data_IF_586073912673
#
_entry.id   IF_586073912673
#
_cell.length_a   1.000
_cell.length_b   1.000
_cell.length_c   1.000
_cell.angle_alpha   90.00
_cell.angle_beta   90.00
_cell.angle_gamma   90.00
#
_symmetry.space_group_name_H-M   'P 1'
#
loop_
_entity.id
_entity.type
_entity.pdbx_description
1 polymer ?
#
# COMPACT_ATOMS: atom_id res chain seq x y z
N UNK A 1 60.81 -49.08 -31.36
CA UNK A 1 60.57 -48.48 -32.43
C UNK A 1 61.69 -47.21 -31.54
N UNK A 2 62.55 -46.55 -32.39
CA UNK A 2 63.86 -45.47 -32.17
C UNK A 2 62.84 -44.46 -32.16
N UNK A 3 62.55 -43.60 -30.85
CA UNK A 3 62.10 -42.33 -30.89
C UNK A 3 63.07 -40.98 -30.24
N UNK A 4 63.88 -41.09 -31.73
CA UNK A 4 64.77 -39.90 -31.85
C UNK A 4 64.19 -38.42 -32.08
N UNK A 5 63.92 -37.80 -30.91
CA UNK A 5 63.24 -36.58 -31.06
C UNK A 5 64.55 -36.01 -31.97
N UNK A 6 63.90 -34.30 -32.32
CA UNK A 6 64.62 -33.94 -32.78
C UNK A 6 64.48 -32.18 -31.80
N UNK A 7 66.15 -31.60 -31.81
CA UNK A 7 66.66 -30.72 -30.86
C UNK A 7 64.57 -29.39 -30.48
N UNK A 8 64.48 -29.04 -31.41
CA UNK A 8 63.54 -28.25 -31.91
C UNK A 8 62.12 -28.99 -30.84
N UNK A 9 61.60 -29.79 -31.36
CA UNK A 9 60.64 -30.81 -30.35
C UNK A 9 61.01 -30.78 -29.01
N UNK A 10 62.16 -31.12 -28.69
CA UNK A 10 62.36 -31.28 -26.99
C UNK A 10 62.51 -29.90 -26.79
N UNK A 11 62.77 -28.72 -27.15
CA UNK A 11 62.77 -27.11 -26.26
C UNK A 11 61.53 -26.82 -26.23
N UNK A 12 60.62 -27.37 -27.17
CA UNK A 12 58.83 -26.94 -27.46
C UNK A 12 58.44 -27.86 -26.68
N UNK A 13 58.98 -28.59 -25.50
CA UNK A 13 58.14 -29.38 -24.70
C UNK A 13 59.30 -29.48 -23.45
N UNK A 14 60.16 -29.09 -23.44
CA UNK A 14 60.83 -29.01 -22.20
C UNK A 14 59.99 -27.94 -21.24
N UNK A 15 59.18 -26.60 -21.13
CA UNK A 15 58.74 -26.14 -20.26
C UNK A 15 57.16 -26.53 -19.24
N UNK A 16 56.73 -27.52 -20.66
CA UNK A 16 55.67 -28.09 -19.97
C UNK A 16 56.30 -29.32 -19.28
N UNK A 17 57.44 -30.11 -19.71
CA UNK A 17 57.67 -31.31 -18.79
C UNK A 17 58.38 -30.94 -17.40
N UNK A 18 59.11 -29.69 -17.32
CA UNK A 18 59.60 -29.08 -16.32
C UNK A 18 58.43 -28.76 -14.94
N UNK A 19 57.36 -28.25 -16.12
CA UNK A 19 55.70 -28.47 -14.74
C UNK A 19 55.34 -29.64 -14.66
N UNK A 20 55.53 -30.35 -14.97
CA UNK A 20 54.82 -31.92 -15.05
C UNK A 20 53.93 -32.46 -15.54
N UNK A 21 53.42 -31.63 -16.61
CA UNK A 21 52.46 -31.29 -17.59
C UNK A 21 52.27 -32.40 -18.85
N UNK A 22 53.56 -33.27 -18.90
CA UNK A 22 53.61 -34.05 -20.24
C UNK A 22 53.52 -35.36 -20.09
N UNK A 23 52.77 -36.57 -20.73
CA UNK A 23 52.60 -38.00 -20.62
C UNK A 23 53.82 -38.95 -20.16
N UNK A 24 53.89 -39.79 -19.84
CA UNK A 24 54.58 -40.45 -19.41
C UNK A 24 55.48 -41.12 -20.85
N UNK A 25 55.02 -41.19 -21.98
CA UNK A 25 55.98 -41.25 -22.84
C UNK A 25 56.38 -40.70 -23.93
N UNK A 26 56.01 -39.40 -23.43
CA UNK A 26 56.91 -37.97 -23.50
C UNK A 26 58.32 -37.66 -22.74
N UNK A 27 57.88 -38.28 -21.49
CA UNK A 27 58.75 -37.64 -20.56
C UNK A 27 60.29 -39.04 -20.87
N UNK A 28 59.71 -40.04 -21.00
CA UNK A 28 60.84 -40.75 -21.62
C UNK A 28 61.79 -40.38 -22.32
N UNK A 29 60.68 -39.97 -23.95
CA UNK A 29 61.54 -39.39 -24.76
C UNK A 29 62.82 -38.35 -24.44
N UNK A 30 61.78 -37.20 -23.74
CA UNK A 30 62.81 -35.87 -23.58
C UNK A 30 64.10 -36.61 -22.70
N UNK A 31 63.72 -37.17 -21.51
CA UNK A 31 65.22 -38.10 -20.79
C UNK A 31 65.56 -38.51 -21.34
N UNK A 32 65.83 -39.61 -22.82
CA UNK A 32 66.79 -40.57 -23.64
C UNK A 32 67.55 -39.02 -24.08
N UNK A 33 66.75 -37.94 -24.63
CA UNK A 33 67.61 -36.91 -25.95
C UNK A 33 68.57 -35.94 -24.66
N UNK A 34 67.91 -35.16 -23.08
CA UNK A 34 68.71 -35.10 -22.49
C UNK A 34 70.44 -36.19 -22.32
N UNK A 35 70.65 -37.13 -22.27
CA UNK A 35 71.22 -38.05 -22.17
C UNK A 35 72.45 -37.89 -22.95
N UNK A 36 71.66 -37.66 -24.51
CA UNK A 36 72.62 -37.19 -25.46
C UNK A 36 73.42 -35.95 -25.92
N UNK A 37 72.27 -34.83 -25.95
CA UNK A 37 71.97 -33.21 -26.04
C UNK A 37 72.77 -32.54 -25.30
N UNK A 38 73.92 -32.17 -25.47
CA UNK A 38 73.97 -30.97 -24.48
C UNK A 38 73.48 -29.52 -24.15
N UNK A 39 73.42 -28.88 -25.46
CA UNK A 39 72.16 -27.92 -25.51
C UNK A 39 71.00 -27.64 -24.78
N UNK A 40 70.04 -28.75 -25.48
CA UNK A 40 69.30 -29.19 -24.32
C UNK A 40 68.93 -29.04 -22.79
N UNK A 41 69.83 -29.78 -22.87
CA UNK A 41 70.36 -29.82 -21.19
C UNK A 41 70.97 -28.37 -20.39
N UNK A 42 71.63 -28.09 -21.32
CA UNK A 42 71.97 -26.52 -20.81
C UNK A 42 70.27 -25.89 -20.26
N UNK A 43 69.65 -25.79 -21.47
CA UNK A 43 68.28 -24.92 -21.46
C UNK A 43 67.63 -25.52 -20.45
N UNK A 44 67.37 -26.55 -20.03
CA UNK A 44 66.45 -27.59 -18.41
C UNK A 44 67.18 -27.13 -17.80
N UNK A 45 68.78 -26.86 -17.45
CA UNK A 45 69.12 -26.20 -16.12
C UNK A 45 68.95 -24.93 -15.81
N UNK A 46 68.91 -23.85 -16.67
CA UNK A 46 68.99 -22.78 -16.82
C UNK A 46 66.97 -22.36 -16.43
N UNK A 47 66.54 -23.12 -16.90
CA UNK A 47 65.04 -23.24 -16.62
C UNK A 47 64.53 -24.18 -15.31
N UNK A 48 65.84 -24.36 -14.22
CA UNK A 48 65.45 -24.98 -13.33
C UNK A 48 66.23 -24.65 -11.92
N UNK A 49 67.23 -23.19 -12.25
CA UNK A 49 67.40 -22.45 -11.52
C UNK A 49 66.68 -21.37 -11.29
N UNK A 50 66.42 -20.83 -10.02
CA UNK A 50 65.71 -19.31 -9.20
C UNK A 50 66.62 -18.04 -9.84
N UNK A 51 66.26 -17.55 -10.51
CA UNK A 51 67.09 -16.51 -10.57
C UNK A 51 67.25 -15.87 -9.29
N UNK A 52 68.36 -15.79 -8.79
CA UNK A 52 68.82 -14.96 -7.31
C UNK A 52 70.02 -14.12 -8.36
N UNK A 53 69.69 -13.04 -8.71
CA UNK A 53 70.44 -12.04 -8.70
C UNK A 53 71.70 -11.40 -7.84
N UNK A 54 72.70 -12.13 -8.18
CA UNK A 54 73.77 -11.11 -7.19
C UNK A 54 74.32 -9.92 -8.01
N UNK A 55 75.10 -9.34 -7.07
CA UNK A 55 76.52 -8.65 -6.92
C UNK A 55 76.88 -7.75 -5.28
N UNK A 56 77.42 -8.43 -4.93
CA UNK A 56 78.60 -8.24 -3.92
C UNK A 56 79.14 -7.08 -3.12
N UNK A 57 78.75 -6.61 -2.18
CA UNK A 57 80.64 -7.61 -1.58
C UNK A 57 80.22 -7.29 0.37
N UNK A 58 80.83 -8.31 0.68
CA UNK A 58 81.59 -8.13 1.81
C UNK A 58 81.22 -7.37 3.02
N UNK A 59 80.87 -7.92 4.24
CA UNK A 59 82.15 -8.57 5.18
C UNK A 59 81.29 -8.71 6.71
N UNK A 60 81.83 -10.33 7.16
CA UNK A 60 81.83 -10.77 8.72
C UNK A 60 80.71 -11.24 9.01
N UNK A 61 80.76 -12.47 9.17
CA UNK A 61 80.65 -13.58 10.47
C UNK A 61 79.77 -13.23 12.00
N UNK A 62 78.99 -13.97 11.70
CA UNK A 62 78.17 -14.30 13.14
C UNK A 62 76.78 -14.95 13.60
N UNK A 63 76.89 -16.77 13.49
CA UNK A 63 75.74 -17.11 14.50
C UNK A 63 74.11 -17.06 13.85
N UNK A 64 73.83 -18.28 13.76
CA UNK A 64 72.84 -18.84 13.69
C UNK A 64 71.88 -18.30 14.39
N UNK A 65 70.36 -18.31 14.59
CA UNK A 65 69.22 -18.19 14.63
C UNK A 65 67.85 -17.40 14.24
N UNK A 66 67.08 -18.43 14.06
CA UNK A 66 65.62 -17.84 13.81
C UNK A 66 64.98 -17.20 12.91
N UNK A 67 64.62 -17.93 11.45
CA UNK A 67 63.44 -17.50 11.04
C UNK A 67 62.51 -16.06 11.16
N UNK A 68 63.11 -15.36 10.58
CA UNK A 68 62.53 -14.06 9.65
C UNK A 68 62.88 -13.72 8.95
N UNK A 69 62.19 -14.80 7.71
CA UNK A 69 62.09 -14.28 6.24
C UNK A 69 61.01 -12.95 5.90
N UNK A 70 61.48 -11.86 5.45
CA UNK A 70 60.36 -11.16 4.89
C UNK A 70 59.55 -11.78 3.74
N UNK A 71 58.23 -11.35 3.75
CA UNK A 71 57.65 -12.02 2.71
C UNK A 71 57.93 -10.47 1.93
N UNK A 72 58.44 -10.83 0.75
CA UNK A 72 58.36 -9.90 -0.48
C UNK A 72 56.89 -9.03 -0.18
N UNK A 73 56.80 -7.68 0.31
CA UNK A 73 55.71 -6.83 0.54
C UNK A 73 55.17 -6.76 -0.92
N UNK A 74 54.15 -8.09 -0.87
CA UNK A 74 53.15 -7.47 -2.57
C UNK A 74 52.92 -5.68 -2.39
N UNK A 75 53.36 -4.86 -2.73
CA UNK A 75 52.88 -3.60 -2.50
C UNK A 75 51.66 -3.26 -3.22
N UNK A 76 51.00 -3.86 -4.44
CA UNK A 76 50.17 -4.20 -5.67
C UNK A 76 48.97 -4.83 -4.29
N UNK A 77 48.99 -5.91 -3.66
CA UNK A 77 47.77 -6.50 -3.24
C UNK A 77 47.57 -5.40 -2.07
N UNK A 78 48.32 -4.39 -1.77
CA UNK A 78 48.28 -3.47 -0.49
C UNK A 78 47.14 -2.19 -0.95
N UNK A 79 47.50 -1.80 -2.32
CA UNK A 79 46.98 -0.76 -2.47
C UNK A 79 45.72 -1.17 -3.33
N UNK A 80 45.72 -2.34 -4.05
CA UNK A 80 44.38 -3.11 -4.60
C UNK A 80 43.06 -3.54 -3.22
N UNK A 81 43.94 -3.80 -2.28
CA UNK A 81 42.86 -3.90 -1.13
C UNK A 81 42.91 -2.47 -0.25
N UNK A 82 43.26 -1.44 -0.42
CA UNK A 82 42.57 -0.51 -0.09
C UNK A 82 41.94 0.41 -0.74
N UNK A 83 41.60 0.16 -1.90
CA UNK A 83 40.90 0.82 -3.43
C UNK A 83 39.24 0.09 -2.96
N UNK A 84 39.99 -1.22 -2.99
CA UNK A 84 38.56 -2.09 -2.90
C UNK A 84 38.08 -1.86 -1.44
N UNK A 85 38.48 -1.57 -0.33
CA UNK A 85 38.05 -1.20 1.18
C UNK A 85 37.07 0.31 0.62
N UNK A 86 37.93 1.04 0.45
CA UNK A 86 36.98 2.67 -0.03
C UNK A 86 36.24 2.35 -0.96
N UNK A 87 35.63 1.68 -2.24
CA UNK A 87 34.70 1.42 -2.59
C UNK A 87 33.73 0.49 -1.95
N UNK A 88 34.02 -0.46 -1.21
CA UNK A 88 32.72 -1.01 -0.02
C UNK A 88 32.52 -0.18 0.52
N UNK A 89 33.49 0.73 1.74
CA UNK A 89 32.85 1.52 2.25
C UNK A 89 32.15 2.78 1.63
N UNK A 90 32.27 3.20 0.34
CA UNK A 90 31.24 3.73 -0.44
C UNK A 90 29.96 3.11 -0.53
N UNK A 91 30.26 2.31 -1.23
CA UNK A 91 28.78 0.94 -1.58
C UNK A 91 28.06 0.91 -0.03
N UNK A 92 28.97 0.71 0.81
CA UNK A 92 27.81 0.72 2.63
C UNK A 92 27.51 2.49 2.86
N UNK A 93 27.76 2.76 2.93
CA UNK A 93 27.63 4.42 2.88
C UNK A 93 26.22 4.80 2.45
N UNK A 94 26.30 4.77 0.74
CA UNK A 94 25.23 4.52 -0.44
C UNK A 94 24.02 3.71 0.35
N UNK A 95 24.39 2.13 0.99
CA UNK A 95 23.38 1.68 1.15
C UNK A 95 22.63 2.16 2.48
N UNK A 96 23.44 2.31 3.76
CA UNK A 96 23.28 3.22 4.30
C UNK A 96 21.91 4.21 4.09
N UNK A 97 22.71 5.21 3.34
CA UNK A 97 21.99 6.76 3.59
C UNK A 97 19.86 6.16 2.32
N UNK A 98 20.08 5.14 1.49
CA UNK A 98 19.07 4.51 0.74
C UNK A 98 18.56 4.01 1.65
N UNK A 99 19.21 3.07 2.77
CA UNK A 99 18.27 2.56 3.76
C UNK A 99 17.44 3.67 4.71
N UNK A 100 18.43 4.56 4.87
CA UNK A 100 18.01 5.92 6.18
C UNK A 100 16.68 6.37 5.34
N UNK A 101 16.77 6.71 4.02
CA UNK A 101 15.25 7.61 3.19
C UNK A 101 14.55 6.56 3.01
N UNK A 102 14.38 5.41 2.85
CA UNK A 102 13.23 4.72 2.99
C UNK A 102 12.59 4.58 4.01
N UNK A 103 13.39 4.45 5.34
CA UNK A 103 13.10 4.62 6.69
C UNK A 103 12.23 5.75 7.25
N UNK A 104 12.80 6.44 6.58
CA UNK A 104 12.36 8.67 6.75
C UNK A 104 11.05 8.18 6.13
N UNK A 105 11.35 7.56 4.70
CA UNK A 105 10.04 8.45 4.07
C UNK A 105 8.96 7.25 5.28
N UNK A 106 8.73 6.35 5.51
CA UNK A 106 8.26 4.62 6.12
C UNK A 106 7.45 5.75 7.20
N UNK A 107 8.37 6.01 8.51
CA UNK A 107 7.94 6.06 9.52
C UNK A 107 8.23 7.80 9.83
N UNK A 108 8.80 8.73 9.22
CA UNK A 108 8.50 10.00 9.39
C UNK A 108 7.67 10.89 8.57
N UNK A 109 8.22 10.71 7.19
CA UNK A 109 7.16 11.74 6.23
C UNK A 109 5.93 11.23 6.03
N UNK A 110 5.94 9.61 6.03
CA UNK A 110 4.34 9.17 5.69
C UNK A 110 4.22 9.41 4.23
N UNK A 111 2.59 8.89 3.84
CA UNK A 111 2.03 9.05 2.94
C UNK A 111 0.60 9.71 3.09
N UNK A 112 0.32 10.18 2.14
CA UNK A 112 -1.07 10.57 2.33
C UNK A 112 -1.90 9.68 2.92
N UNK A 113 -3.49 9.97 3.63
CA UNK A 113 -4.47 9.26 3.61
C UNK A 113 -5.55 9.11 2.84
N UNK A 114 -5.79 8.12 1.77
CA UNK A 114 -6.42 7.78 0.69
C UNK A 114 -7.81 7.44 0.95
N UNK A 115 -7.65 6.90 2.42
CA UNK A 115 -9.52 6.31 2.54
C UNK A 115 -10.09 7.13 4.08
N UNK A 116 -11.27 8.16 3.69
CA UNK A 116 -11.19 8.96 5.09
C UNK A 116 -11.79 8.07 6.08
N UNK A 117 -12.45 6.86 5.61
CA UNK A 117 -13.25 6.06 6.69
C UNK A 117 -12.62 5.41 7.53
N UNK A 118 -11.50 5.30 7.43
CA UNK A 118 -10.46 5.14 8.76
C UNK A 118 -9.89 5.81 9.74
N UNK A 119 -10.65 6.70 9.69
CA UNK A 119 -10.31 8.48 10.03
C UNK A 119 -11.55 8.33 11.01
N UNK A 120 -11.44 8.39 12.32
CA UNK A 120 -12.52 8.71 13.13
C UNK A 120 -12.13 10.14 13.72
N UNK A 121 -13.52 11.10 12.97
CA UNK A 121 -12.53 12.61 13.61
C UNK A 121 -14.06 13.48 13.80
N UNK A 122 -13.93 14.45 14.77
CA UNK A 122 -14.77 15.09 15.48
C UNK A 122 -13.86 16.90 15.11
N UNK A 123 -15.07 17.80 14.82
CA UNK A 123 -15.04 19.37 14.49
C UNK A 123 -15.52 20.24 15.08
N UNK A 124 -15.43 20.94 15.80
CA UNK A 124 -16.07 21.80 16.53
C UNK A 124 -15.33 23.34 15.69
N UNK A 125 -16.60 24.21 15.36
CA UNK A 125 -16.36 25.36 14.51
C UNK A 125 -16.79 26.55 15.35
N UNK A 126 -16.04 27.75 15.75
CA UNK A 126 -16.31 29.11 16.63
C UNK A 126 -15.83 29.54 15.57
N UNK A 127 -16.57 30.45 15.31
CA UNK A 127 -16.05 31.99 14.58
C UNK A 127 -15.60 31.04 12.97
N UNK A 128 -14.35 31.94 13.19
CA UNK A 128 -13.88 31.33 11.99
C UNK A 128 -12.23 30.14 12.77
N UNK A 129 -12.58 29.86 13.93
CA UNK A 129 -11.81 28.47 14.18
C UNK A 129 -12.28 27.39 14.29
N UNK A 130 -11.17 26.70 13.41
CA UNK A 130 -11.62 25.26 12.85
C UNK A 130 -10.65 24.17 13.75
N UNK A 131 -11.53 23.64 15.23
CA UNK A 131 -10.64 22.77 15.51
C UNK A 131 -11.04 21.34 15.39
N UNK A 132 -9.92 20.81 14.75
CA UNK A 132 -10.02 18.90 14.31
C UNK A 132 -9.37 18.30 15.36
N UNK A 133 -10.08 17.51 15.83
CA UNK A 133 -9.30 16.53 16.26
C UNK A 133 -9.94 14.64 15.82
N UNK A 134 -8.92 14.06 16.40
CA UNK A 134 -9.23 12.83 15.82
C UNK A 134 -8.05 11.66 15.68
N UNK A 135 -8.71 10.56 15.32
CA UNK A 135 -7.75 9.34 15.01
C UNK A 135 -7.75 8.09 14.33
N UNK A 136 -6.82 7.72 13.87
CA UNK A 136 -6.57 6.52 13.22
C UNK A 136 -6.99 5.13 13.61
N UNK A 137 -8.29 4.68 13.02
CA UNK A 137 -8.41 3.42 13.50
C UNK A 137 -7.24 2.05 13.39
N UNK A 138 -6.83 2.26 12.49
CA UNK A 138 -5.59 1.18 12.14
C UNK A 138 -4.99 1.82 13.55
N UNK A 139 -4.59 1.01 14.43
CA UNK A 139 -3.44 1.52 15.69
C UNK A 139 -1.82 1.02 15.19
N UNK A 140 -1.52 0.32 14.11
CA UNK A 140 -0.40 -0.03 13.29
C UNK A 140 0.13 1.27 12.94
N UNK A 141 -0.48 2.07 12.95
CA UNK A 141 -0.27 3.90 12.10
C UNK A 141 -0.06 4.82 12.78
N UNK A 142 0.17 6.16 12.48
CA UNK A 142 0.70 7.10 13.13
C UNK A 142 0.78 8.63 12.67
N UNK A 143 0.32 9.99 13.00
CA UNK A 143 -0.56 11.31 11.63
C UNK A 143 1.14 11.67 11.67
N UNK A 144 1.71 12.02 10.70
CA UNK A 144 2.84 12.82 10.78
C UNK A 144 2.33 14.06 10.20
N UNK A 145 1.19 14.43 9.98
CA UNK A 145 1.21 16.31 9.47
C UNK A 145 -0.56 15.94 9.21
N UNK A 146 -1.09 17.14 9.65
CA UNK A 146 -2.65 17.69 9.59
C UNK A 146 -2.38 18.94 8.36
N UNK A 147 -2.47 18.82 7.31
CA UNK A 147 -2.65 19.97 6.17
C UNK A 147 -3.92 21.09 6.32
N UNK A 148 -3.67 21.86 6.26
CA UNK A 148 -5.43 22.87 5.58
C UNK A 148 -5.67 23.12 4.22
N UNK A 149 -6.28 23.10 3.74
CA UNK A 149 -6.75 24.69 2.58
C UNK A 149 -8.07 24.62 2.08
N UNK A 150 -8.11 26.04 2.30
CA UNK A 150 -9.21 26.63 2.33
C UNK A 150 -9.55 27.32 0.80
N UNK A 151 -10.53 27.36 0.42
CA UNK A 151 -11.38 28.06 -0.71
C UNK A 151 -13.01 27.82 -0.79
N UNK A 152 -13.30 28.85 -0.95
CA UNK A 152 -14.88 29.15 -1.21
C UNK A 152 -15.43 28.93 0.53
N UNK A 153 -14.90 29.28 1.11
CA UNK A 153 -15.75 28.59 2.58
C UNK A 153 -15.69 27.19 2.95
N UNK A 154 -15.14 26.41 2.00
CA UNK A 154 -14.72 25.28 2.43
C UNK A 154 -12.83 24.57 3.05
N UNK A 155 -13.02 24.36 4.47
CA UNK A 155 -12.33 24.09 4.36
C UNK A 155 -11.36 22.44 4.80
N UNK A 156 -10.62 22.54 3.87
CA UNK A 156 -10.20 20.58 2.91
C UNK A 156 -9.07 20.48 4.45
N UNK A 157 -9.14 19.53 5.39
CA UNK A 157 -8.16 18.52 6.30
C UNK A 157 -7.78 17.45 5.38
N UNK A 158 -6.36 17.80 5.17
CA UNK A 158 -5.23 16.21 4.61
C UNK A 158 -4.99 15.57 5.59
N UNK A 159 -4.61 14.52 5.20
CA UNK A 159 -3.55 13.50 6.77
C UNK A 159 -2.57 13.07 5.99
N UNK A 160 -1.50 12.71 6.49
CA UNK A 160 -0.28 12.15 6.45
C UNK A 160 -0.21 10.63 7.42
N UNK A 161 -0.22 9.62 7.35
CA UNK A 161 0.00 8.91 7.86
C UNK A 161 1.40 7.79 7.66
N UNK A 162 1.86 7.46 8.71
CA UNK A 162 3.05 6.85 8.59
C UNK A 162 3.32 5.53 9.60
N UNK A 163 3.67 4.29 9.38
CA UNK A 163 3.68 3.13 10.38
C UNK A 163 3.77 3.98 12.19
N UNK A 164 3.17 3.19 12.79
CA UNK A 164 3.92 3.80 14.55
C UNK A 164 4.94 3.27 14.44
N UNK A 165 5.23 4.63 15.45
CA UNK A 165 6.94 4.96 15.50
C UNK A 165 6.75 5.74 16.84
N UNK A 166 7.24 6.32 17.76
CA UNK A 166 7.85 6.53 18.65
C UNK A 166 7.32 8.61 18.41
N UNK A 167 8.04 8.79 17.36
CA UNK A 167 7.59 10.07 16.93
C UNK A 167 6.31 10.66 16.42
N UNK A 168 5.03 9.30 15.96
CA UNK A 168 4.11 9.69 15.63
C UNK A 168 2.93 8.62 16.57
N UNK A 169 1.97 9.39 16.66
CA UNK A 169 0.70 8.87 17.68
C UNK A 169 -0.25 8.92 16.30
N UNK A 170 -1.52 7.63 16.57
CA UNK A 170 -2.45 7.54 15.75
C UNK A 170 -3.23 8.47 15.99
N UNK A 171 -3.26 9.72 17.26
CA UNK A 171 -4.18 10.35 17.30
C UNK A 171 -3.88 12.24 17.06
N UNK A 172 -4.49 12.99 16.62
CA UNK A 172 -4.18 14.22 16.54
C UNK A 172 -5.05 15.32 16.98
N UNK A 173 -5.12 16.19 17.16
CA UNK A 173 -5.62 17.63 17.43
C UNK A 173 -4.67 18.76 16.91
N UNK A 174 -5.44 19.54 16.26
CA UNK A 174 -5.02 20.74 15.32
C UNK A 174 -6.23 21.69 14.72
N UNK A 175 -6.16 23.13 15.77
CA UNK A 175 -6.58 24.20 15.29
C UNK A 175 -6.62 25.08 14.06
N UNK A 176 -7.37 25.22 13.05
CA UNK A 176 -6.92 26.30 12.23
C UNK A 176 -7.84 27.68 11.90
N UNK A 177 -7.09 28.74 11.98
CA UNK A 177 -7.85 30.01 12.08
C UNK A 177 -7.88 30.22 9.79
N UNK A 178 -9.65 30.13 9.81
CA UNK A 178 -9.45 30.88 8.33
C UNK A 178 -9.99 31.83 7.99
N UNK A 179 -9.44 32.05 6.77
CA UNK A 179 -9.45 34.05 6.54
C UNK A 179 -10.68 34.19 6.32
N UNK A 180 -11.91 33.59 5.81
CA UNK A 180 -13.07 33.95 5.86
C UNK A 180 -14.47 32.92 6.82
N UNK A 181 -15.70 33.29 6.54
CA UNK A 181 -16.80 32.43 7.08
C UNK A 181 -16.70 31.13 6.65
N UNK A 182 -16.72 29.97 7.88
CA UNK A 182 -16.49 28.64 7.28
C UNK A 182 -18.31 28.09 7.07
N UNK A 183 -18.31 27.51 5.75
CA UNK A 183 -19.26 26.73 5.22
C UNK A 183 -19.39 25.83 5.45
N UNK A 184 -17.97 24.76 5.55
CA UNK A 184 -17.74 23.37 5.21
C UNK A 184 -16.63 23.18 5.94
N UNK A 185 -16.87 22.08 6.57
CA UNK A 185 -15.02 21.28 6.89
C UNK A 185 -15.22 20.04 6.31
N UNK A 186 -14.17 19.49 5.66
CA UNK A 186 -14.31 18.35 4.50
C UNK A 186 -12.81 17.72 5.15
N UNK A 187 -13.16 16.29 5.60
CA UNK A 187 -11.75 15.79 5.47
C UNK A 187 -11.30 14.75 4.78
N UNK A 188 -10.49 14.75 3.94
CA UNK A 188 -10.18 14.26 2.53
C UNK A 188 -11.37 14.30 1.86
N UNK A 189 -12.54 13.44 1.49
CA UNK A 189 -13.72 13.17 0.76
C UNK A 189 -14.90 13.36 2.36
N UNK A 190 -14.85 13.23 3.70
CA UNK A 190 -16.30 12.95 4.56
C UNK A 190 -16.39 14.21 5.06
N UNK A 191 -17.27 14.55 4.68
CA UNK A 191 -17.94 15.85 5.39
C UNK A 191 -18.18 15.83 6.73
N UNK A 192 -17.39 16.40 7.34
CA UNK A 192 -17.50 16.65 9.21
C UNK A 192 -18.38 17.43 9.66
N UNK A 193 -18.20 18.53 9.04
CA UNK A 193 -19.26 19.62 9.69
C UNK A 193 -20.23 20.66 8.08
N UNK A 194 -21.11 20.87 8.30
CA UNK A 194 -21.59 22.01 7.42
C UNK A 194 -22.75 22.94 8.21
N UNK A 195 -22.46 24.37 7.55
CA UNK A 195 -23.28 25.27 8.30
C UNK A 195 -23.98 25.18 9.60
N UNK A 196 -23.17 24.91 10.72
CA UNK A 196 -23.68 24.72 12.04
C UNK A 196 -23.85 23.25 12.40
N UNK A 197 -23.77 22.38 11.42
CA UNK A 197 -24.29 20.86 12.03
C UNK A 197 -23.08 19.86 11.52
N UNK A 198 -23.28 19.21 12.67
CA UNK A 198 -21.78 17.92 12.88
C UNK A 198 -22.22 16.60 11.89
N UNK A 199 -21.83 16.00 10.84
CA UNK A 199 -22.28 15.29 10.07
C UNK A 199 -21.37 14.02 10.39
N UNK A 200 -22.44 13.36 10.38
CA UNK A 200 -22.10 11.72 10.63
C UNK A 200 -21.37 11.08 9.71
N UNK A 201 -20.39 10.34 9.64
CA UNK A 201 -19.67 9.79 8.25
C UNK A 201 -20.83 9.25 7.92
N UNK A 202 -21.56 8.80 8.17
CA UNK A 202 -22.88 7.14 7.11
C UNK A 202 -23.39 8.69 6.39
N UNK A 203 -23.74 9.42 7.01
CA UNK A 203 -24.42 10.33 6.25
C UNK A 203 -23.89 11.29 5.51
N UNK A 204 -22.05 11.59 5.31
CA UNK A 204 -21.73 12.14 4.68
C UNK A 204 -21.42 11.26 3.52
N UNK A 205 -21.43 10.03 3.80
CA UNK A 205 -21.16 8.68 2.52
C UNK A 205 -22.46 8.90 1.90
N UNK A 206 -23.62 8.66 2.53
CA UNK A 206 -24.76 8.57 1.76
C UNK A 206 -25.32 10.42 0.87
N UNK A 207 -24.82 11.55 1.77
CA UNK A 207 -24.78 12.21 0.96
C UNK A 207 -24.19 12.54 -0.97
N UNK A 208 -22.85 12.05 -0.83
CA UNK A 208 -21.77 11.69 -1.50
C UNK A 208 -22.38 10.26 -2.79
N UNK A 209 -23.71 9.81 -2.02
CA UNK A 209 -23.80 8.28 -2.92
C UNK A 209 -25.30 9.19 -3.83
N UNK A 210 -25.37 10.38 -3.80
CA UNK A 210 -26.52 11.14 -4.58
C UNK A 210 -26.56 11.15 -6.47
N UNK A 211 -27.55 10.63 -6.50
CA UNK A 211 -27.63 10.09 -8.16
C UNK A 211 -29.12 11.06 -8.67
N UNK A 212 -28.66 11.88 -9.74
CA UNK A 212 -30.05 12.30 -10.27
C UNK A 212 -30.54 11.63 -11.37
N UNK A 213 -30.15 10.25 -11.62
CA UNK A 213 -31.19 9.18 -11.96
C UNK A 213 -31.07 7.44 -11.63
N UNK A 214 -32.12 7.10 -11.45
CA UNK A 214 -32.12 5.93 -11.05
C UNK A 214 -32.02 4.88 -12.34
N UNK A 215 -30.86 4.24 -12.29
CA UNK A 215 -30.41 3.05 -13.07
C UNK A 215 -28.94 2.82 -13.77
N UNK A 216 -28.66 3.71 -12.82
CA UNK A 216 -26.63 3.45 -13.23
C UNK A 216 -26.68 1.96 -11.51
N UNK A 217 -26.32 1.02 -11.86
CA UNK A 217 -26.67 -0.02 -11.16
C UNK A 217 -25.54 0.00 -9.90
N UNK A 218 -24.42 0.42 -10.08
CA UNK A 218 -23.19 1.05 -9.17
C UNK A 218 -23.58 2.41 -8.56
N UNK A 219 -24.23 3.20 -9.17
CA UNK A 219 -24.49 4.51 -8.18
C UNK A 219 -25.58 3.72 -7.73
N UNK A 220 -27.02 3.54 -7.91
CA UNK A 220 -27.95 3.04 -7.23
C UNK A 220 -27.27 2.00 -5.72
N UNK A 221 -26.17 1.18 -6.24
CA UNK A 221 -26.04 0.05 -5.08
C UNK A 221 -25.00 0.66 -4.40
N UNK A 222 -24.46 1.93 -4.42
CA UNK A 222 -23.77 2.66 -3.34
C UNK A 222 -24.94 3.52 -2.70
N UNK A 223 -25.95 3.75 -2.99
CA UNK A 223 -26.89 4.31 -2.46
C UNK A 223 -27.71 3.62 -1.44
N UNK A 224 -28.20 2.28 -1.87
CA UNK A 224 -28.41 1.50 -1.04
C UNK A 224 -27.34 1.03 0.44
N UNK A 225 -26.36 0.86 -0.30
CA UNK A 225 -24.85 0.46 1.29
C UNK A 225 -24.88 1.65 2.16
N UNK A 226 -24.78 2.75 1.23
CA UNK A 226 -24.70 4.06 2.40
C UNK A 226 -25.80 4.52 3.21
N UNK A 227 -26.94 4.02 2.43
CA UNK A 227 -28.69 4.70 3.19
C UNK A 227 -28.54 3.39 4.53
N UNK A 228 -28.59 1.99 4.02
CA UNK A 228 -28.20 0.97 5.31
C UNK A 228 -27.09 0.97 5.98
N UNK A 229 -25.84 1.48 6.08
CA UNK A 229 -25.19 2.19 6.78
C UNK A 229 -25.93 3.07 7.88
N UNK A 230 -26.49 3.95 7.51
CA UNK A 230 -26.69 5.23 8.10
C UNK A 230 -28.27 4.37 8.83
N UNK A 231 -28.62 3.67 8.34
CA UNK A 231 -30.07 3.54 8.99
C UNK A 231 -29.42 1.62 10.30
N UNK A 232 -28.35 1.38 10.36
CA UNK A 232 -27.53 0.73 11.23
C UNK A 232 -28.20 -1.09 10.80
N UNK A 233 -28.42 -0.73 9.51
CA UNK A 233 -29.30 -2.56 8.78
C UNK A 233 -28.22 -3.37 8.78
N UNK A 234 -27.88 -4.35 9.40
CA UNK A 234 -27.43 -5.54 9.60
C UNK A 234 -27.43 -6.14 8.06
N UNK A 235 -26.04 -6.60 7.62
CA UNK A 235 -25.99 -7.26 6.47
C UNK A 235 -26.97 -8.39 6.16
N UNK A 236 -27.61 -9.37 7.62
CA UNK A 236 -28.15 -10.53 7.51
C UNK A 236 -29.77 -9.82 7.46
N UNK A 237 -30.00 -8.41 7.40
CA UNK A 237 -31.37 -8.26 7.41
C UNK A 237 -31.87 -7.56 5.70
N UNK A 238 -33.09 -7.85 5.65
CA UNK A 238 -33.94 -7.22 4.10
C UNK A 238 -32.75 -7.46 3.43
N UNK A 239 -32.47 -8.64 3.44
CA UNK A 239 -31.97 -9.65 1.91
C UNK A 239 -32.75 -9.98 1.07
N UNK A 240 -32.34 -9.01 0.02
CA UNK A 240 -33.58 -8.98 -1.09
C UNK A 240 -32.87 -9.87 -2.43
N UNK A 241 -33.33 -10.44 -3.20
CA UNK A 241 -32.66 -11.79 -4.06
C UNK A 241 -32.65 -10.49 -5.44
N UNK A 242 -33.20 -9.54 -5.73
CA UNK A 242 -32.99 -8.68 -7.09
C UNK A 242 -33.75 -7.60 -6.62
N UNK A 243 -33.72 -6.61 -7.74
CA UNK A 243 -33.90 -5.35 -7.38
C UNK A 243 -34.54 -5.20 -9.08
N UNK A 244 -35.67 -4.79 -8.94
CA UNK A 244 -36.72 -4.15 -10.52
C UNK A 244 -36.97 -3.05 -10.61
N UNK A 245 -36.49 -2.32 -11.60
CA UNK A 245 -36.66 -0.66 -11.82
C UNK A 245 -37.79 -0.48 -12.60
N UNK A 246 -38.72 0.25 -12.58
CA UNK A 246 -39.60 0.90 -13.82
C UNK A 246 -39.41 2.38 -14.22
N UNK A 247 -38.37 2.67 -15.71
CA UNK A 247 -38.04 3.93 -15.94
C UNK A 247 -39.03 4.10 -16.88
N UNK A 248 -40.06 3.50 -17.69
CA UNK A 248 -40.54 3.80 -18.61
C UNK A 248 -41.82 5.28 -18.95
N UNK A 249 -41.96 5.72 -17.91
CA UNK A 249 -43.07 6.68 -17.51
C UNK A 249 -43.01 6.86 -16.20
N UNK A 250 -43.18 8.15 -16.13
CA UNK A 250 -43.52 8.71 -14.35
C UNK A 250 -44.93 8.63 -13.61
N UNK A 251 -44.42 8.34 -12.25
CA UNK A 251 -43.19 8.34 -11.45
C UNK A 251 -42.41 7.02 -11.54
N UNK A 252 -41.06 7.34 -11.70
CA UNK A 252 -40.26 6.13 -11.48
C UNK A 252 -39.75 5.37 -10.44
N UNK A 253 -40.07 4.27 -10.63
CA UNK A 253 -39.79 3.14 -9.67
C UNK A 253 -38.85 2.32 -9.13
N UNK A 254 -38.49 1.76 -7.79
CA UNK A 254 -37.19 0.75 -7.79
C UNK A 254 -38.19 -0.31 -6.75
N UNK A 255 -38.07 -1.37 -7.15
CA UNK A 255 -38.59 -2.85 -6.56
C UNK A 255 -37.32 -3.55 -6.12
N UNK A 256 -37.04 -3.77 -4.72
CA UNK A 256 -36.67 -5.17 -4.03
C UNK A 256 -37.23 -6.10 -4.18
N UNK A 257 -36.94 -7.14 -4.74
CA UNK A 257 -37.70 -8.41 -4.90
C UNK A 257 -37.27 -9.43 -3.81
N UNK A 258 -38.17 -10.15 -3.14
CA UNK A 258 -38.39 -11.55 -2.55
C UNK A 258 -37.49 -11.46 -1.46
N UNK A 259 -37.65 -10.70 -0.48
CA UNK A 259 -37.19 -9.97 0.88
C UNK A 259 -37.50 -11.21 1.62
N UNK A 260 -36.61 -11.70 2.08
CA UNK A 260 -37.08 -12.84 2.92
C UNK A 260 -36.85 -12.26 4.76
N UNK A 261 -38.06 -12.78 5.19
CA UNK A 261 -38.32 -11.99 6.72
C UNK A 261 -38.67 -13.34 7.51
N UNK A 262 -37.70 -13.67 8.46
CA UNK A 262 -37.73 -14.90 9.27
C UNK A 262 -39.04 -14.39 10.53
N UNK A 263 -39.86 -15.93 10.35
CA UNK A 263 -40.67 -15.99 11.85
C UNK A 263 -40.31 -15.29 13.23
N UNK A 264 -39.03 -15.56 12.74
CA UNK A 264 -38.59 -15.01 14.52
C UNK A 264 -38.45 -13.61 14.40
N UNK A 265 -38.27 -12.67 13.19
CA UNK A 265 -38.37 -11.48 13.35
C UNK A 265 -39.17 -10.49 13.61
N UNK A 266 -39.18 -9.31 13.88
CA UNK A 266 -39.81 -8.27 14.45
C UNK A 266 -40.66 -7.69 13.20
N UNK A 267 -41.30 -7.95 12.49
CA UNK A 267 -41.88 -8.07 11.28
C UNK A 267 -42.70 -6.41 11.33
N UNK A 268 -43.05 -5.72 12.46
CA UNK A 268 -43.64 -4.12 12.37
C UNK A 268 -42.42 -3.64 12.44
N UNK A 269 -40.90 -3.70 12.81
CA UNK A 269 -39.93 -3.59 12.89
C UNK A 269 -39.09 -2.89 12.21
N UNK A 270 -39.35 -4.46 10.98
CA UNK A 270 -38.77 -4.37 9.42
C UNK A 270 -39.43 -3.99 8.59
N UNK A 271 -40.53 -3.69 8.64
CA UNK A 271 -41.81 -2.86 8.18
C UNK A 271 -41.41 -1.28 8.21
N UNK A 272 -40.77 -0.52 9.50
CA UNK A 272 -40.44 0.41 9.73
C UNK A 272 -39.03 0.70 9.27
N UNK A 273 -38.19 -0.04 8.78
CA UNK A 273 -36.55 -0.27 8.38
C UNK A 273 -36.95 0.10 6.66
N UNK A 274 -37.82 -0.92 6.47
CA UNK A 274 -38.36 -0.65 4.73
C UNK A 274 -38.42 0.70 4.54
N UNK A 275 -39.74 0.99 5.38
CA UNK A 275 -40.12 2.74 4.99
C UNK A 275 -39.10 3.65 5.34
N UNK A 276 -37.97 3.72 6.15
CA UNK A 276 -37.10 4.45 6.81
C UNK A 276 -35.83 4.32 5.39
N UNK A 277 -35.70 3.29 4.66
CA UNK A 277 -34.66 2.86 3.63
C UNK A 277 -35.29 3.06 2.39
N UNK A 278 -36.86 3.37 1.98
CA UNK A 278 -37.14 3.32 0.82
C UNK A 278 -37.40 5.39 0.99
N UNK A 279 -37.59 6.17 2.52
CA UNK A 279 -37.21 7.12 2.36
C UNK A 279 -35.60 8.10 2.03
N UNK A 280 -34.77 7.25 2.50
CA UNK A 280 -33.34 7.77 2.11
C UNK A 280 -32.91 7.78 0.77
N UNK A 281 -33.57 6.46 -0.07
CA UNK A 281 -32.84 6.06 -1.19
C UNK A 281 -34.20 7.35 -2.15
N UNK A 282 -35.36 7.09 -1.62
CA UNK A 282 -36.22 8.43 -2.52
C UNK A 282 -35.17 10.01 -2.49
N UNK A 283 -35.15 10.01 -1.47
CA UNK A 283 -33.92 11.49 -0.86
C UNK A 283 -32.74 11.90 -1.72
N UNK A 284 -32.20 10.63 -1.52
CA UNK A 284 -30.56 10.73 -2.48
C UNK A 284 -30.97 10.38 -4.26
N UNK A 285 -32.15 10.26 -4.68
CA UNK A 285 -32.12 9.78 -5.89
C UNK A 285 -33.56 10.88 -6.64
N UNK A 286 -32.60 12.07 -7.56
CA UNK A 286 -33.41 12.98 -7.61
C UNK A 286 -34.59 12.18 -8.45
N UNK A 287 -34.68 11.28 -9.68
CA UNK A 287 -35.51 10.75 -10.39
C UNK A 287 -36.94 10.07 -9.93
N UNK A 288 -36.33 9.08 -8.20
CA UNK A 288 -37.06 8.42 -8.07
C UNK A 288 -38.55 8.74 -7.37
N UNK A 289 -39.54 8.35 -7.68
CA UNK A 289 -41.02 8.61 -7.35
C UNK A 289 -41.44 7.78 -6.33
N UNK A 290 -41.28 6.55 -6.19
CA UNK A 290 -41.31 5.38 -4.88
C UNK A 290 -40.29 4.30 -4.98
N UNK A 291 -40.24 3.75 -3.92
CA UNK A 291 -39.65 2.61 -3.55
C UNK A 291 -40.88 0.73 -2.94
N UNK A 292 -40.53 0.21 -3.32
CA UNK A 292 -41.24 -1.00 -3.21
C UNK A 292 -40.32 -2.04 -3.14
N UNK A 293 -40.81 -2.78 -2.09
CA UNK A 293 -40.03 -4.13 -1.10
C UNK A 293 -41.60 -5.45 -1.11
N UNK A 294 -41.08 -6.22 -1.96
CA UNK A 294 -41.80 -7.37 -2.12
C UNK A 294 -40.84 -8.50 -1.01
N UNK A 295 -42.18 -8.67 0.11
CA UNK A 295 -41.13 -9.60 1.05
C UNK A 295 -42.53 -10.92 1.76
N UNK A 296 -41.79 -11.49 1.96
CA UNK A 296 -42.56 -13.06 2.46
C UNK A 296 -41.50 -13.25 3.93
N UNK A 297 -42.62 -13.64 4.91
CA UNK A 297 -42.76 -13.97 6.12
C UNK A 297 -42.48 -15.80 6.15
N UNK A 298 -41.55 -15.94 6.61
CA UNK A 298 -41.53 -17.65 7.23
C UNK A 298 -42.48 -17.87 7.91
N UNK A 299 -43.10 -19.25 7.40
CA UNK A 299 -44.19 -19.64 8.79
C UNK A 299 -45.79 -19.55 8.93
N UNK A 300 -45.63 -18.29 7.67
CA UNK A 300 -46.85 -17.79 7.65
C UNK A 300 -48.15 -19.02 6.70
N UNK A 301 -49.24 -18.73 7.01
CA UNK A 301 -50.40 -20.03 6.55
C UNK A 301 -50.79 -20.14 5.11
N UNK A 302 -50.25 -18.44 4.55
CA UNK A 302 -50.20 -18.19 2.86
C UNK A 302 -48.78 -18.28 2.38
N UNK A 303 -48.49 -19.65 1.94
CA UNK A 303 -46.81 -19.86 1.37
C UNK A 303 -46.68 -19.58 -0.28
N UNK A 304 -48.01 -18.63 -1.00
CA UNK A 304 -48.10 -18.09 -2.33
C UNK A 304 -48.58 -16.50 -2.31
N UNK A 305 -48.48 -16.27 -1.22
CA UNK A 305 -48.69 -14.39 -1.03
C UNK A 305 -47.49 -13.52 -0.87
N UNK A 306 -46.51 -13.54 -2.00
CA UNK A 306 -46.08 -11.98 -1.55
C UNK A 306 -46.29 -11.19 -0.78
N UNK A 307 -46.21 -9.96 0.28
CA UNK A 307 -46.70 -8.99 0.09
C UNK A 307 -45.49 -7.56 -0.05
N UNK A 308 -46.30 -6.53 -0.61
CA UNK A 308 -45.46 -5.47 -1.07
C UNK A 308 -45.93 -4.25 -0.28
N UNK A 309 -44.83 -4.19 0.86
CA UNK A 309 -44.73 -2.29 1.41
C UNK A 309 -43.95 -1.35 -0.22
N UNK A 310 -44.86 -0.35 -0.10
CA UNK A 310 -44.34 0.46 -0.91
C UNK A 310 -44.20 2.30 -0.62
N UNK A 311 -43.21 2.82 -0.65
CA UNK A 311 -42.89 3.97 0.12
C UNK A 311 -42.93 5.18 -1.09
N UNK A 312 -43.71 5.91 -1.54
CA UNK A 312 -44.04 7.20 -2.17
C UNK A 312 -43.17 8.28 -2.13
N UNK A 313 -43.00 8.90 -2.59
CA UNK A 313 -42.19 10.78 -2.35
C UNK A 313 -43.34 11.30 -1.33
N UNK A 314 -44.34 11.36 -1.43
CA UNK A 314 -45.63 11.79 -0.55
C UNK A 314 -45.29 11.44 1.08
N UNK A 315 -45.60 9.34 1.03
CA UNK A 315 -45.33 8.73 2.28
C UNK A 315 -43.67 9.32 2.87
N UNK A 316 -43.13 9.30 1.67
CA UNK A 316 -41.83 10.10 2.43
C UNK A 316 -41.60 11.35 3.64
N UNK A 317 -42.36 12.40 2.57
CA UNK A 317 -42.37 13.48 2.80
C UNK A 317 -43.16 13.81 4.10
N UNK A 318 -44.24 12.53 4.12
CA UNK A 318 -45.14 12.83 5.24
C UNK A 318 -44.43 12.07 6.60
N UNK A 319 -43.40 11.21 6.19
CA UNK A 319 -42.58 10.93 7.26
C UNK A 319 -41.37 12.14 8.24
N UNK A 320 -40.80 13.00 7.05
CA UNK A 320 -40.00 13.95 7.29
C UNK A 320 -40.69 15.10 8.38
N UNK A 321 -42.24 15.67 7.74
CA UNK A 321 -42.87 16.53 7.69
C UNK A 321 -42.38 17.62 6.47
N UNK A 322 -41.55 17.41 5.81
CA UNK A 322 -41.23 18.51 4.73
C UNK A 322 -40.57 17.56 4.22
N UNK A 323 -40.07 18.65 2.66
CA UNK A 323 -39.91 17.45 1.42
C UNK A 323 -38.23 17.13 1.35
N UNK A 324 -38.12 15.80 1.42
CA UNK A 324 -37.01 14.61 1.69
C UNK A 324 -35.90 15.07 0.72
N UNK A 325 -36.49 15.19 -0.51
CA UNK A 325 -35.55 15.75 -1.40
C UNK A 325 -34.99 17.00 -1.29
N UNK A 326 -35.84 18.34 -1.10
CA UNK A 326 -34.98 19.12 -0.85
C UNK A 326 -34.32 19.27 0.53
N UNK A 327 -34.50 18.44 1.62
CA UNK A 327 -33.59 18.26 2.69
C UNK A 327 -32.57 17.53 2.33
N UNK A 328 -32.01 16.71 1.35
CA UNK A 328 -30.79 16.00 0.97
C UNK A 328 -29.78 16.42 -0.02
N UNK A 329 -30.98 18.30 -0.35
CA UNK A 329 -29.51 19.14 -1.02
C UNK A 329 -28.63 19.63 -0.36
N UNK A 330 -28.67 19.59 0.76
CA UNK A 330 -27.22 19.83 1.72
C UNK A 330 -26.94 18.95 2.44
N UNK A 331 -25.49 18.82 3.32
CA UNK A 331 -25.55 17.84 4.24
C UNK A 331 -25.79 17.94 5.58
N UNK A 332 -26.15 19.14 5.57
CA UNK A 332 -27.09 19.36 6.89
C UNK A 332 -28.03 19.25 7.23
N UNK A 333 -29.21 19.35 6.07
CA UNK A 333 -30.52 19.11 5.88
C UNK A 333 -30.71 17.15 5.68
N UNK A 334 -29.58 16.44 5.04
CA UNK A 334 -29.35 15.19 5.04
C UNK A 334 -29.17 14.36 6.59
N UNK A 335 -28.65 15.19 7.09
CA UNK A 335 -28.12 15.16 8.60
C UNK A 335 -29.80 15.31 9.82
N UNK A 336 -30.23 16.28 9.07
CA UNK A 336 -31.25 16.43 10.05
C UNK A 336 -32.60 15.46 9.53
N UNK A 337 -33.10 15.31 8.35
CA UNK A 337 -33.49 13.88 7.37
C UNK A 337 -33.13 13.03 8.53
N UNK A 338 -32.44 12.37 8.80
CA UNK A 338 -31.67 10.96 9.37
C UNK A 338 -32.29 10.88 11.14
N UNK A 339 -32.14 12.25 11.47
CA UNK A 339 -32.57 12.02 12.88
C UNK A 339 -34.32 12.41 13.08
N UNK A 340 -34.85 13.10 11.84
CA UNK A 340 -36.19 12.92 12.10
C UNK A 340 -36.72 11.46 12.06
N UNK A 341 -36.32 10.91 10.82
CA UNK A 341 -36.67 9.13 10.46
C UNK A 341 -36.29 8.04 11.31
N UNK A 342 -35.74 8.03 11.85
CA UNK A 342 -34.64 7.37 13.42
C UNK A 342 -35.47 6.89 14.24
#
# INVERSE_FOLDING_TARGET
MKNDLTCEVVQDLLPSYVDGLTSDVSNQAVEQHLKTCESCRKLYREMQEPMNGENVSDINEGQKADSKNLSEIDYLKKIRSKNRMRILTAVLIFAIAVGVGLWSKVYVIGQKVEQAEFVQADVVVEDHNVSVQGLLLDTTKGVSDVAFQEKDGIVTVSLRETRKSSFHTNEFQVDYQSSEDVKQVVLENRILWDDGVSIDGTVSDLYQSRNPYVGDTSADGRSVQAARAVLGINDGALLSYGTQLQTSKEPYGWTFLNVQISSSDNVERLQQEMKQLGCLLIAVTDNLGYVSFEYSVDGAENSDGSTTLTVTEADADAMAGQSVKAMAQTPAGLQELVELIK
#
